data_IF_450056073856
#
_entry.id   IF_450056073856
#
_cell.length_a   1.000
_cell.length_b   1.000
_cell.length_c   1.000
_cell.angle_alpha   90.00
_cell.angle_beta   90.00
_cell.angle_gamma   90.00
#
_symmetry.space_group_name_H-M   'P 1'
#
loop_
_entity.id
_entity.type
_entity.pdbx_description
1 polymer ?
#
# COMPACT_ATOMS: atom_id res chain seq x y z
N UNK A 1 -22.52 37.13 -8.30
CA UNK A 1 -22.79 36.11 -7.22
C UNK A 1 -21.34 35.95 -6.42
N UNK A 2 -21.38 36.23 -5.51
CA UNK A 2 -19.99 35.52 -4.97
C UNK A 2 -20.08 33.97 -4.60
N UNK A 3 -19.03 32.75 -5.23
CA UNK A 3 -18.69 31.82 -5.12
C UNK A 3 -18.62 31.62 -3.30
N UNK A 4 -19.75 30.66 -2.79
CA UNK A 4 -18.91 30.58 -1.49
C UNK A 4 -18.15 29.61 -1.35
N UNK A 5 -17.15 29.93 -0.51
CA UNK A 5 -15.88 28.88 -0.24
C UNK A 5 -16.50 28.13 0.20
N UNK A 6 -16.17 26.65 -0.18
CA UNK A 6 -16.22 25.60 0.17
C UNK A 6 -15.31 24.35 0.39
N UNK A 7 -14.69 23.70 1.73
CA UNK A 7 -13.81 23.12 1.52
C UNK A 7 -13.99 22.23 2.00
N UNK A 8 -13.53 21.32 1.15
CA UNK A 8 -14.01 19.41 1.61
C UNK A 8 -13.27 18.92 2.86
N UNK A 9 -14.28 17.68 3.49
CA UNK A 9 -14.06 17.38 4.89
C UNK A 9 -12.42 16.69 5.11
N UNK A 10 -11.96 17.34 6.02
CA UNK A 10 -9.68 16.47 5.93
C UNK A 10 -9.97 15.07 6.37
N UNK A 11 -11.22 14.47 5.87
CA UNK A 11 -11.29 12.75 6.17
C UNK A 11 -9.83 11.94 5.98
N UNK A 12 -8.91 12.42 4.94
CA UNK A 12 -7.18 11.91 5.24
C UNK A 12 -6.34 12.01 6.47
N UNK A 13 -6.87 13.45 6.83
CA UNK A 13 -5.85 14.03 8.31
C UNK A 13 -6.72 12.91 9.09
N UNK A 14 -8.03 12.80 9.02
CA UNK A 14 -8.64 12.37 10.14
C UNK A 14 -8.40 10.50 10.37
N UNK A 15 -8.25 10.24 9.53
CA UNK A 15 -7.41 8.98 9.26
C UNK A 15 -6.38 8.55 9.87
N UNK A 16 -5.09 9.55 9.02
CA UNK A 16 -3.76 9.63 9.36
C UNK A 16 -3.81 9.24 11.20
N UNK A 17 -4.50 10.39 11.51
CA UNK A 17 -4.57 10.87 13.19
C UNK A 17 -5.21 9.27 13.98
N UNK A 18 -5.84 8.55 13.54
CA UNK A 18 -6.56 7.25 13.91
C UNK A 18 -4.65 6.46 14.07
N UNK A 19 -4.53 6.26 12.28
CA UNK A 19 -3.65 5.49 12.59
C UNK A 19 -2.28 5.98 13.06
N UNK A 20 -1.88 7.13 13.31
CA UNK A 20 -0.98 7.27 14.03
C UNK A 20 -0.56 7.20 15.76
N UNK A 21 -1.93 7.01 16.29
CA UNK A 21 -2.15 6.34 17.73
C UNK A 21 -1.74 5.62 17.36
N UNK A 22 -2.57 4.01 16.44
CA UNK A 22 -1.48 2.48 16.59
C UNK A 22 -0.48 2.54 16.31
N UNK A 23 0.35 3.37 15.85
CA UNK A 23 2.00 3.37 14.92
C UNK A 23 2.39 3.86 16.50
N UNK A 24 2.25 4.87 17.26
CA UNK A 24 2.31 5.60 18.60
C UNK A 24 2.98 3.64 19.64
N UNK A 25 2.04 3.28 19.50
CA UNK A 25 1.77 2.01 20.31
C UNK A 25 2.86 1.22 19.98
N UNK A 26 3.02 1.00 19.15
CA UNK A 26 3.82 -0.54 18.21
C UNK A 26 5.30 -0.19 17.86
N UNK A 27 5.52 0.70 17.23
CA UNK A 27 6.74 1.49 16.26
C UNK A 27 7.43 2.58 16.38
N UNK A 28 6.36 3.66 17.51
CA UNK A 28 7.10 4.74 17.58
C UNK A 28 7.78 4.92 18.93
N UNK A 29 8.32 5.86 19.26
CA UNK A 29 8.41 6.27 21.23
C UNK A 29 8.04 6.21 21.82
N UNK A 30 6.71 5.86 21.56
CA UNK A 30 5.69 5.75 22.95
C UNK A 30 6.21 4.19 23.32
N UNK A 31 5.92 3.56 22.07
CA UNK A 31 6.46 1.74 22.37
C UNK A 31 7.43 1.61 22.80
N UNK A 32 9.09 2.34 22.83
CA UNK A 32 9.82 2.21 23.24
C UNK A 32 9.78 2.70 25.26
N UNK A 33 9.91 3.60 25.09
CA UNK A 33 9.76 4.37 26.67
C UNK A 33 9.19 2.80 27.87
N UNK A 34 7.65 2.76 26.77
CA UNK A 34 6.80 1.61 27.69
C UNK A 34 7.86 0.52 27.75
N UNK A 35 7.97 -0.06 26.93
CA UNK A 35 8.86 -1.29 27.05
C UNK A 35 10.51 -1.39 27.81
N UNK A 36 11.17 -0.11 27.82
CA UNK A 36 12.15 0.58 28.42
C UNK A 36 11.70 0.37 29.97
N UNK A 37 10.42 1.22 30.21
CA UNK A 37 10.49 1.31 32.11
C UNK A 37 9.89 -0.49 32.40
N UNK A 38 9.76 -1.22 31.33
CA UNK A 38 9.72 -2.51 31.92
C UNK A 38 10.77 -3.39 32.15
N UNK A 39 12.25 -2.69 31.74
CA UNK A 39 13.28 -3.76 31.76
C UNK A 39 13.77 -3.05 32.92
N UNK A 40 14.79 -4.12 33.45
CA UNK A 40 15.93 -3.47 34.18
C UNK A 40 16.73 -2.93 33.86
N UNK A 41 17.44 -1.50 34.07
CA UNK A 41 17.98 -0.64 33.35
C UNK A 41 19.66 -1.01 33.56
N UNK A 42 19.97 -1.62 34.65
CA UNK A 42 21.22 -1.86 34.14
C UNK A 42 21.30 -3.27 33.37
N UNK A 43 20.69 -3.60 32.90
CA UNK A 43 20.72 -4.59 31.64
C UNK A 43 20.86 -3.95 30.32
N UNK A 44 20.21 -2.45 30.34
CA UNK A 44 20.32 -2.06 28.80
C UNK A 44 21.57 -1.00 28.80
N UNK A 45 21.96 -0.73 30.05
CA UNK A 45 23.06 0.04 30.28
C UNK A 45 24.61 -0.88 29.88
N UNK A 46 24.53 -2.12 30.08
CA UNK A 46 25.27 -2.85 30.07
C UNK A 46 25.55 -3.32 28.08
N UNK A 47 24.44 -3.64 27.92
CA UNK A 47 24.32 -3.82 26.67
C UNK A 47 24.57 -2.71 25.80
N UNK A 48 23.96 -1.45 26.25
CA UNK A 48 25.05 0.06 25.48
C UNK A 48 26.12 -0.06 25.17
N UNK A 49 27.20 0.00 26.40
CA UNK A 49 28.57 -0.43 26.64
C UNK A 49 29.05 -1.33 26.16
N UNK A 50 28.39 -2.37 25.53
CA UNK A 50 29.16 -3.18 24.78
C UNK A 50 28.93 -2.57 23.00
N UNK A 51 27.86 -2.60 22.81
CA UNK A 51 27.30 -2.44 21.51
C UNK A 51 27.53 -1.13 20.33
N UNK A 52 27.64 0.16 21.50
CA UNK A 52 27.91 1.34 21.20
C UNK A 52 29.11 2.02 21.56
N UNK A 53 29.18 2.54 20.13
CA UNK A 53 30.63 3.32 21.34
C UNK A 53 30.77 4.46 22.09
N UNK A 54 31.64 4.28 22.83
CA UNK A 54 31.36 5.48 24.23
C UNK A 54 31.79 6.65 23.97
N UNK A 55 32.08 7.33 22.64
CA UNK A 55 32.23 9.00 22.38
C UNK A 55 30.81 9.18 21.87
N UNK A 56 29.69 7.87 21.45
CA UNK A 56 27.96 8.44 20.94
C UNK A 56 27.16 8.47 22.11
N UNK A 57 27.80 7.30 23.31
CA UNK A 57 26.91 7.43 24.58
C UNK A 57 26.89 8.79 25.11
N UNK A 58 28.65 9.32 24.99
CA UNK A 58 28.75 10.85 25.70
C UNK A 58 28.30 11.74 24.79
N UNK A 59 28.10 12.06 23.66
CA UNK A 59 27.17 12.80 23.06
C UNK A 59 25.84 12.91 23.47
N UNK A 60 25.50 12.08 23.83
CA UNK A 60 23.74 11.51 23.82
C UNK A 60 23.75 12.24 25.47
N UNK A 61 24.49 11.59 26.72
CA UNK A 61 24.23 11.97 27.79
C UNK A 61 24.67 13.68 28.20
N UNK A 62 25.34 14.05 27.09
CA UNK A 62 25.92 15.77 27.35
C UNK A 62 24.52 16.23 26.97
N UNK A 63 23.15 15.60 25.98
CA UNK A 63 21.71 16.04 26.03
C UNK A 63 21.02 15.96 26.96
N UNK A 64 20.85 14.77 28.39
CA UNK A 64 20.18 14.01 29.44
C UNK A 64 19.82 13.42 28.50
N UNK A 65 19.86 12.58 27.14
CA UNK A 65 19.51 11.15 26.62
C UNK A 65 19.61 9.89 26.32
N UNK A 66 18.76 9.49 26.91
CA UNK A 66 19.43 7.81 27.06
C UNK A 66 19.97 6.94 25.76
N UNK A 67 20.71 6.12 25.83
CA UNK A 67 21.25 5.31 24.38
C UNK A 67 20.49 4.88 23.81
N UNK A 68 19.11 3.80 24.90
CA UNK A 68 18.24 3.01 23.65
C UNK A 68 17.42 3.66 22.59
N UNK A 69 16.94 5.37 23.02
CA UNK A 69 16.55 6.29 21.91
C UNK A 69 17.25 6.23 20.92
N UNK A 70 18.56 5.89 20.79
CA UNK A 70 19.22 5.74 19.37
C UNK A 70 19.50 4.35 19.02
N UNK A 71 19.86 3.89 19.72
CA UNK A 71 20.92 2.28 19.85
C UNK A 71 19.96 1.46 20.28
N UNK A 72 19.91 0.51 19.24
CA UNK A 72 18.94 -1.03 19.24
C UNK A 72 20.07 -1.92 20.25
N UNK A 73 19.45 -2.27 21.38
CA UNK A 73 19.86 -3.57 21.99
C UNK A 73 19.06 -4.74 22.15
N UNK A 74 19.96 -5.51 22.57
CA UNK A 74 19.00 -7.58 22.08
C UNK A 74 18.27 -6.69 23.36
N UNK A 75 18.52 -6.66 24.64
CA UNK A 75 17.37 -7.02 25.52
C UNK A 75 15.93 -6.40 25.55
N UNK A 76 15.91 -4.88 24.48
CA UNK A 76 15.08 -4.02 24.40
C UNK A 76 14.04 -5.26 23.11
N UNK A 77 14.44 -5.84 22.18
CA UNK A 77 14.67 -6.70 20.79
C UNK A 77 13.75 -7.67 20.86
N UNK A 78 14.52 -8.26 22.47
CA UNK A 78 13.91 -9.44 22.58
C UNK A 78 12.40 -9.08 23.53
N UNK A 79 12.63 -8.37 24.41
CA UNK A 79 11.21 -8.27 24.92
C UNK A 79 10.11 -7.10 23.93
N UNK A 80 10.66 -6.83 23.00
CA UNK A 80 9.56 -6.23 22.59
C UNK A 80 10.35 -6.38 20.88
N UNK A 81 9.95 -7.28 20.17
CA UNK A 81 10.53 -7.59 18.56
C UNK A 81 10.30 -6.37 17.87
N UNK A 82 8.43 -5.80 18.06
CA UNK A 82 7.85 -4.69 16.93
C UNK A 82 8.84 -3.55 17.06
N UNK A 83 9.90 -2.97 18.17
CA UNK A 83 10.66 -2.49 18.33
C UNK A 83 11.93 -2.26 17.34
N UNK A 84 11.85 -3.05 16.20
CA UNK A 84 12.60 -3.30 15.15
C UNK A 84 11.88 -2.22 14.02
N UNK A 85 11.10 -2.18 14.49
CA UNK A 85 10.31 -0.84 13.46
C UNK A 85 10.76 0.48 13.99
N UNK A 86 10.69 0.47 15.11
CA UNK A 86 11.15 2.27 15.61
C UNK A 86 12.49 2.52 15.28
N UNK A 87 13.36 1.34 15.13
CA UNK A 87 15.00 1.69 15.01
C UNK A 87 15.41 2.13 13.61
N UNK A 88 14.23 0.61 12.74
CA UNK A 88 14.49 1.01 10.80
C UNK A 88 13.82 2.47 10.80
N UNK A 89 12.54 2.89 11.29
CA UNK A 89 12.40 4.01 11.09
C UNK A 89 13.23 5.63 11.37
N UNK A 90 13.75 5.58 12.61
CA UNK A 90 14.41 6.36 13.19
C UNK A 90 15.53 6.96 12.06
N UNK A 91 16.33 5.42 12.01
CA UNK A 91 17.08 5.77 10.56
C UNK A 91 16.87 6.15 9.39
N UNK A 92 15.29 6.25 8.80
CA UNK A 92 14.95 6.60 7.54
C UNK A 92 15.01 5.86 6.77
N UNK A 93 14.58 4.43 6.61
CA UNK A 93 14.69 3.08 6.10
C UNK A 93 13.27 2.80 5.87
N UNK A 94 12.68 2.67 4.57
CA UNK A 94 11.63 1.88 4.29
C UNK A 94 11.95 0.57 4.25
N UNK A 95 10.59 -0.20 4.41
CA UNK A 95 10.38 -1.54 4.70
C UNK A 95 11.01 -2.61 3.54
N UNK A 96 10.80 -1.87 2.24
CA UNK A 96 11.50 -2.61 0.82
C UNK A 96 12.80 -2.16 0.62
N UNK A 97 13.44 -1.44 1.38
CA UNK A 97 14.95 -1.60 1.32
C UNK A 97 15.81 -2.02 2.33
N UNK A 98 15.01 -2.15 3.52
CA UNK A 98 15.50 -2.27 4.63
C UNK A 98 15.57 -4.05 4.71
N UNK A 99 14.20 -4.49 4.26
CA UNK A 99 14.26 -6.16 4.37
C UNK A 99 14.30 -6.30 2.81
N UNK A 100 15.16 -5.49 1.54
CA UNK A 100 15.64 -6.19 0.20
C UNK A 100 16.76 -6.87 0.60
N UNK A 101 17.52 -7.36 -0.79
CA UNK A 101 18.62 -8.27 -1.00
C UNK A 101 19.62 -7.59 -0.34
N UNK A 102 20.12 -6.32 -0.25
CA UNK A 102 20.93 -5.38 -0.12
C UNK A 102 21.10 -5.48 1.68
N UNK A 103 20.57 -5.53 2.17
CA UNK A 103 20.68 -5.48 4.01
C UNK A 103 20.90 -6.61 4.56
N UNK A 104 20.02 -7.93 3.88
CA UNK A 104 20.52 -8.91 4.92
C UNK A 104 19.45 -9.61 5.73
N UNK A 105 18.66 -8.54 5.98
CA UNK A 105 18.36 -9.02 7.13
C UNK A 105 16.41 -9.19 6.79
N UNK A 106 16.10 -9.92 6.09
CA UNK A 106 15.09 -9.60 5.71
C UNK A 106 14.15 -11.01 6.11
N UNK A 107 14.90 -11.94 6.78
CA UNK A 107 14.29 -12.94 7.45
C UNK A 107 13.97 -12.50 9.22
N UNK A 108 14.27 -11.14 9.39
CA UNK A 108 14.09 -10.61 10.59
C UNK A 108 12.73 -9.72 10.42
N UNK A 109 11.88 -9.72 9.45
CA UNK A 109 11.06 -8.87 9.22
C UNK A 109 9.42 -9.09 10.46
N UNK A 110 9.75 -10.56 10.52
CA UNK A 110 8.38 -10.92 11.28
C UNK A 110 8.73 -10.38 12.45
N UNK A 111 9.55 -10.27 12.79
CA UNK A 111 9.86 -9.32 14.44
C UNK A 111 9.05 -7.79 14.37
N UNK A 112 9.41 -6.85 13.64
CA UNK A 112 8.48 -5.67 13.06
C UNK A 112 7.26 -5.73 12.84
N UNK A 113 6.64 -7.08 11.79
CA UNK A 113 5.01 -6.89 11.63
C UNK A 113 4.23 -7.97 12.92
N UNK A 114 4.94 -9.26 13.09
CA UNK A 114 4.33 -9.90 13.96
C UNK A 114 4.88 -9.96 15.26
N UNK A 115 5.71 -8.82 15.86
CA UNK A 115 6.21 -8.67 17.22
C UNK A 115 6.87 -10.90 17.92
N UNK A 116 7.51 -11.31 16.47
CA UNK A 116 7.89 -12.31 17.15
C UNK A 116 9.37 -12.86 16.75
N UNK A 117 10.12 -13.27 17.42
CA UNK A 117 11.35 -14.12 16.84
C UNK A 117 11.36 -15.11 16.13
N UNK A 118 11.32 -15.11 14.83
CA UNK A 118 11.71 -16.14 13.85
C UNK A 118 13.16 -17.23 14.22
N UNK A 119 12.72 -18.21 15.26
CA UNK A 119 13.60 -19.59 15.26
C UNK A 119 14.38 -19.86 14.20
N UNK A 120 14.68 -19.73 12.78
CA UNK A 120 14.83 -20.39 11.82
C UNK A 120 15.51 -19.24 10.73
N UNK A 121 15.64 -17.84 11.80
CA UNK A 121 16.41 -16.71 11.27
C UNK A 121 17.70 -17.47 11.06
N UNK A 122 18.28 -16.29 9.80
CA UNK A 122 19.73 -17.08 9.46
C UNK A 122 20.94 -15.54 10.36
N UNK A 123 20.03 -14.46 10.52
CA UNK A 123 20.32 -13.54 11.36
C UNK A 123 19.96 -13.96 12.73
N UNK A 124 21.21 -13.26 13.68
CA UNK A 124 20.86 -13.47 15.39
C UNK A 124 20.59 -12.31 15.53
N UNK A 125 19.76 -11.93 16.78
CA UNK A 125 19.53 -10.44 17.20
C UNK A 125 20.41 -9.51 17.37
N UNK A 126 21.84 -9.90 18.11
CA UNK A 126 23.03 -9.11 18.57
C UNK A 126 23.58 -8.71 17.18
N UNK A 127 23.59 -9.63 16.02
CA UNK A 127 24.22 -9.24 14.69
C UNK A 127 23.69 -8.32 14.04
N UNK A 128 22.31 -8.17 14.26
CA UNK A 128 21.38 -6.89 13.70
C UNK A 128 21.75 -5.73 14.86
N UNK A 129 21.97 -5.79 15.84
CA UNK A 129 21.67 -4.66 16.56
C UNK A 129 23.29 -3.90 16.48
N UNK A 130 24.18 -5.23 16.32
CA UNK A 130 25.20 -4.47 16.02
C UNK A 130 25.47 -3.56 14.29
N UNK A 131 24.87 -3.74 13.37
CA UNK A 131 24.60 -3.31 12.44
C UNK A 131 23.92 -2.12 12.59
N UNK A 132 23.00 -2.17 13.26
CA UNK A 132 21.92 -1.05 13.32
C UNK A 132 22.33 0.12 14.54
N UNK A 133 23.34 -0.26 15.26
CA UNK A 133 24.30 0.62 15.98
C UNK A 133 25.09 1.44 15.65
N UNK A 134 25.82 0.24 14.48
CA UNK A 134 26.94 1.19 13.18
C UNK A 134 26.16 2.17 12.17
N UNK A 135 24.99 2.04 12.57
CA UNK A 135 23.86 2.89 11.27
C UNK A 135 23.73 4.09 12.21
N UNK A 136 23.29 3.51 13.50
CA UNK A 136 22.80 4.93 14.35
C UNK A 136 24.15 5.84 14.84
N UNK A 137 24.81 5.34 14.75
CA UNK A 137 26.43 6.14 15.27
C UNK A 137 26.38 7.13 13.98
N UNK A 138 26.78 6.93 12.86
CA UNK A 138 26.42 7.36 11.56
C UNK A 138 25.61 8.59 11.54
N UNK A 139 24.15 8.40 11.87
CA UNK A 139 23.05 9.22 12.24
C UNK A 139 24.05 10.29 13.40
N UNK A 140 24.23 9.89 15.00
CA UNK A 140 24.22 10.64 15.47
C UNK A 140 25.47 11.41 15.02
N UNK A 141 26.80 11.34 14.86
CA UNK A 141 27.71 11.63 14.20
C UNK A 141 27.63 12.55 13.43
N UNK A 142 26.64 12.72 13.05
CA UNK A 142 26.43 13.83 11.16
C UNK A 142 25.70 14.82 11.76
N UNK A 143 24.62 14.57 12.95
CA UNK A 143 23.73 15.69 13.49
C UNK A 143 24.29 16.65 14.77
N UNK A 144 24.14 17.96 14.24
CA UNK A 144 24.80 18.93 14.88
C UNK A 144 24.07 18.18 16.25
N UNK A 145 25.25 18.79 17.72
CA UNK A 145 25.19 17.67 19.04
C UNK A 145 24.54 18.98 19.64
N UNK A 146 23.55 19.84 18.98
CA UNK A 146 23.16 20.73 20.13
C UNK A 146 21.41 21.07 19.36
N UNK A 147 21.55 20.02 18.45
CA UNK A 147 20.04 19.76 17.75
C UNK A 147 19.08 18.69 18.45
N UNK A 148 20.07 17.45 18.92
CA UNK A 148 19.90 16.49 19.38
C UNK A 148 18.98 16.40 20.64
N UNK A 149 17.63 15.74 20.52
CA UNK A 149 16.78 16.10 21.42
C UNK A 149 15.93 15.15 20.80
N UNK A 150 14.93 14.54 21.76
CA UNK A 150 13.91 13.48 22.21
C UNK A 150 12.93 13.96 20.92
N UNK A 151 12.42 15.02 21.02
CA UNK A 151 11.60 15.67 19.86
C UNK A 151 12.19 15.64 18.49
N UNK A 152 13.56 15.80 17.96
CA UNK A 152 14.05 15.53 16.99
C UNK A 152 14.31 13.77 16.44
N UNK A 153 13.61 13.09 17.72
CA UNK A 153 13.83 11.59 17.18
C UNK A 153 12.75 11.18 16.51
N UNK A 154 11.62 11.73 17.48
CA UNK A 154 9.95 11.45 17.25
C UNK A 154 10.00 12.11 15.67
N UNK A 155 10.49 13.25 15.24
CA UNK A 155 10.24 13.62 14.31
C UNK A 155 11.16 13.18 13.05
N UNK A 156 11.87 12.87 13.06
CA UNK A 156 12.91 11.88 12.11
C UNK A 156 11.71 10.58 11.59
N UNK A 157 11.34 10.07 13.08
CA UNK A 157 10.38 8.41 12.57
C UNK A 157 9.03 8.54 12.22
N UNK A 158 8.47 9.95 12.40
CA UNK A 158 7.28 10.76 11.75
C UNK A 158 7.60 10.62 10.25
N UNK A 159 8.87 11.49 10.12
CA UNK A 159 8.89 11.75 8.13
C UNK A 159 9.02 10.29 7.78
N UNK A 160 9.58 9.79 8.00
CA UNK A 160 9.82 7.99 7.40
C UNK A 160 8.42 7.09 7.39
N UNK A 161 7.77 7.60 8.64
CA UNK A 161 6.18 6.95 8.20
C UNK A 161 5.33 7.41 7.62
N UNK A 162 5.37 8.64 7.71
CA UNK A 162 4.27 9.48 6.74
C UNK A 162 4.30 8.97 5.52
N UNK A 163 5.03 8.79 4.32
CA UNK A 163 5.03 8.18 2.91
C UNK A 163 4.57 6.42 3.26
N UNK A 164 5.19 6.35 4.13
CA UNK A 164 4.23 4.39 4.38
C UNK A 164 2.89 4.87 4.52
N UNK A 165 2.54 5.89 5.71
CA UNK A 165 0.64 6.23 5.57
C UNK A 165 0.12 6.65 4.35
N UNK A 166 0.93 7.21 3.50
CA UNK A 166 0.23 7.92 2.40
C UNK A 166 0.23 6.91 1.41
N UNK A 167 1.51 5.99 1.58
CA UNK A 167 1.11 4.59 0.28
C UNK A 167 0.21 3.78 0.77
N UNK A 168 0.11 3.49 1.80
CA UNK A 168 -1.15 2.88 2.88
C UNK A 168 -2.06 2.78 1.85
N UNK A 169 -2.58 4.25 2.68
CA UNK A 169 -4.19 4.86 1.87
C UNK A 169 -4.41 4.68 0.15
N UNK A 170 -3.45 5.31 -0.27
CA UNK A 170 -3.22 5.30 -1.54
C UNK A 170 -3.75 3.63 -2.33
N UNK A 171 -3.37 2.66 -1.75
CA UNK A 171 -3.51 1.31 -2.13
C UNK A 171 -4.87 0.84 -1.94
N UNK A 172 -5.17 1.61 -0.28
CA UNK A 172 -6.51 0.91 -0.44
C UNK A 172 -7.38 1.27 -1.04
N UNK A 173 -7.42 3.00 -1.68
CA UNK A 173 -8.43 3.45 -2.47
C UNK A 173 -7.96 2.66 -3.77
N UNK A 174 -6.79 2.08 -4.17
CA UNK A 174 -6.56 1.64 -5.22
C UNK A 174 -7.53 0.57 -5.20
N UNK A 175 -7.62 -0.54 -4.33
CA UNK A 175 -8.09 -1.69 -4.34
C UNK A 175 -9.97 -1.11 -3.79
N UNK A 176 -10.57 -0.16 -3.25
CA UNK A 176 -11.32 -0.06 -3.35
C UNK A 176 -12.34 0.72 -4.62
N UNK A 177 -11.67 0.84 -5.21
CA UNK A 177 -12.15 1.41 -6.75
C UNK A 177 -12.00 0.21 -7.62
N UNK A 178 -11.10 -0.93 -7.49
CA UNK A 178 -11.67 -2.17 -8.54
C UNK A 178 -12.58 -3.05 -8.08
N UNK A 179 -13.57 -2.73 -6.37
CA UNK A 179 -14.56 -3.26 -5.91
C UNK A 179 -15.65 -3.01 -6.14
N UNK A 180 -15.30 -1.62 -6.23
CA UNK A 180 -16.64 -0.87 -6.66
C UNK A 180 -17.27 -0.58 -8.20
N UNK A 181 -16.33 -1.24 -8.95
CA UNK A 181 -16.10 -1.06 -10.64
C UNK A 181 -16.99 -2.16 -10.40
N UNK A 182 -16.43 -3.83 -9.70
CA UNK A 182 -16.68 -4.97 -9.89
C UNK A 182 -17.88 -5.16 -9.37
N UNK A 183 -18.40 -4.35 -8.42
CA UNK A 183 -19.87 -4.44 -7.19
C UNK A 183 -20.85 -3.50 -8.55
N UNK A 184 -20.63 -3.06 -9.62
CA UNK A 184 -21.14 -2.23 -10.47
C UNK A 184 -21.85 -3.10 -11.36
N UNK A 185 -20.95 -4.25 -12.03
CA UNK A 185 -20.79 -5.31 -13.22
C UNK A 185 -21.31 -6.30 -12.04
N UNK A 186 -21.56 -6.42 -11.34
CA UNK A 186 -22.17 -8.04 -10.29
C UNK A 186 -23.67 -7.42 -10.11
N UNK A 187 -23.96 -6.07 -9.98
CA UNK A 187 -25.39 -5.30 -10.24
C UNK A 187 -26.06 -5.41 -11.22
N UNK A 188 -25.30 -5.08 -12.35
CA UNK A 188 -25.70 -5.17 -13.95
C UNK A 188 -26.21 -6.52 -14.20
N UNK A 189 -24.80 -7.48 -13.87
CA UNK A 189 -25.60 -9.39 -14.08
C UNK A 189 -26.29 -9.93 -13.11
N UNK A 190 -26.77 -9.06 -12.33
CA UNK A 190 -27.42 -9.75 -11.40
C UNK A 190 -28.38 -10.96 -11.83
N UNK A 191 -29.49 -10.64 -12.81
CA UNK A 191 -30.74 -11.46 -13.03
C UNK A 191 -30.14 -12.81 -14.05
N UNK A 192 -28.64 -12.94 -14.50
CA UNK A 192 -27.88 -14.04 -15.17
C UNK A 192 -26.84 -14.67 -13.92
N UNK A 193 -26.86 -14.10 -12.71
CA UNK A 193 -25.28 -15.03 -11.94
C UNK A 193 -26.27 -16.20 -11.61
N UNK A 194 -25.13 -17.24 -11.79
CA UNK A 194 -25.50 -18.46 -11.03
C UNK A 194 -24.97 -18.93 -9.76
N UNK A 195 -23.56 -18.06 -9.74
CA UNK A 195 -22.92 -18.39 -8.76
C UNK A 195 -22.04 -16.80 -8.33
N UNK A 196 -21.78 -16.55 -7.28
CA UNK A 196 -21.02 -15.20 -6.78
C UNK A 196 -19.63 -15.33 -5.64
N UNK A 197 -18.76 -15.22 -5.25
CA UNK A 197 -17.83 -15.46 -4.47
C UNK A 197 -17.60 -13.72 -4.47
N UNK A 198 -17.03 -13.36 -3.46
CA UNK A 198 -16.22 -12.07 -3.13
C UNK A 198 -14.93 -11.47 -4.34
N UNK A 199 -14.51 -12.48 -4.92
CA UNK A 199 -14.02 -12.43 -6.28
C UNK A 199 -14.12 -12.92 -7.79
N UNK A 200 -15.32 -13.59 -7.75
CA UNK A 200 -15.33 -14.31 -8.74
C UNK A 200 -16.90 -14.42 -8.64
N UNK A 201 -17.78 -14.32 -10.49
CA UNK A 201 -19.00 -13.91 -10.47
C UNK A 201 -18.95 -15.10 -11.84
N UNK A 202 -20.10 -16.07 -11.45
CA UNK A 202 -20.35 -17.15 -13.01
C UNK A 202 -21.73 -16.14 -13.21
N UNK A 203 -21.77 -16.33 -14.56
CA UNK A 203 -22.85 -16.33 -15.14
C UNK A 203 -23.63 -17.50 -16.27
N UNK A 204 -24.42 -17.62 -16.72
CA UNK A 204 -24.67 -18.50 -18.14
C UNK A 204 -25.49 -17.13 -19.26
N UNK A 205 -24.54 -17.09 -20.42
CA UNK A 205 -25.05 -16.76 -21.47
C UNK A 205 -26.56 -17.27 -22.44
N UNK A 206 -26.66 -16.14 -23.06
CA UNK A 206 -28.17 -16.80 -23.69
C UNK A 206 -27.37 -17.77 -24.61
N UNK A 207 -26.25 -18.72 -25.07
CA UNK A 207 -25.88 -19.32 -25.82
C UNK A 207 -25.74 -20.67 -24.74
N UNK A 208 -26.09 -20.51 -23.85
CA UNK A 208 -25.99 -21.94 -22.25
C UNK A 208 -24.89 -21.85 -22.12
N UNK A 209 -23.22 -21.12 -22.12
CA UNK A 209 -22.00 -21.18 -22.14
C UNK A 209 -21.92 -20.15 -20.89
N UNK A 210 -20.85 -20.49 -19.89
CA UNK A 210 -20.52 -20.20 -18.62
C UNK A 210 -19.72 -18.95 -19.09
N UNK A 211 -19.88 -17.85 -18.25
CA UNK A 211 -18.91 -16.86 -17.92
C UNK A 211 -18.84 -16.09 -16.39
N UNK A 212 -17.30 -15.86 -16.87
CA UNK A 212 -16.44 -15.68 -15.66
C UNK A 212 -16.16 -14.52 -15.34
N UNK A 213 -16.41 -13.25 -14.38
CA UNK A 213 -16.25 -12.45 -14.14
C UNK A 213 -15.51 -12.25 -12.65
N UNK A 214 -14.30 -11.72 -12.45
CA UNK A 214 -13.23 -11.81 -11.96
C UNK A 214 -12.15 -11.42 -11.34
N UNK A 215 -11.73 -11.01 -10.26
CA UNK A 215 -9.99 -10.04 -9.90
C UNK A 215 -9.08 -10.78 -10.63
N UNK A 216 -8.09 -10.04 -11.00
CA UNK A 216 -6.90 -11.04 -11.33
C UNK A 216 -5.86 -10.10 -11.38
N UNK A 217 -4.71 -9.99 -11.58
CA UNK A 217 -3.31 -9.74 -11.44
C UNK A 217 -2.80 -8.15 -12.20
N UNK A 218 -3.42 -8.38 -13.40
CA UNK A 218 -3.10 -7.70 -14.05
C UNK A 218 -3.57 -7.61 -15.14
N UNK A 219 -4.81 -7.18 -16.80
CA UNK A 219 -5.38 -5.99 -15.73
C UNK A 219 -6.18 -6.63 -14.68
N UNK A 220 -7.04 -5.83 -13.94
CA UNK A 220 -7.18 -5.54 -12.60
C UNK A 220 -9.10 -6.68 -12.15
N UNK A 221 -9.62 -6.56 -13.78
CA UNK A 221 -10.80 -6.81 -13.46
C UNK A 221 -10.48 -7.93 -15.04
N UNK A 222 -11.13 -9.22 -15.46
CA UNK A 222 -11.33 -9.60 -16.69
C UNK A 222 -12.47 -10.42 -16.69
N UNK A 223 -13.11 -10.74 -18.13
CA UNK A 223 -14.02 -11.80 -18.15
C UNK A 223 -13.62 -12.82 -19.31
N UNK A 224 -13.80 -13.67 -19.21
CA UNK A 224 -13.86 -14.87 -20.04
C UNK A 224 -15.04 -15.76 -20.14
N UNK A 225 -15.03 -16.26 -20.96
CA UNK A 225 -16.01 -17.39 -21.81
C UNK A 225 -15.61 -18.85 -22.15
N UNK A 226 -16.02 -19.38 -21.34
CA UNK A 226 -15.29 -21.09 -21.16
C UNK A 226 -16.31 -21.55 -22.47
N UNK A 227 -15.68 -22.09 -23.22
CA UNK A 227 -16.10 -23.14 -24.68
C UNK A 227 -16.37 -24.34 -24.39
N UNK A 228 -17.13 -24.81 -25.45
CA UNK A 228 -17.55 -26.27 -25.42
C UNK A 228 -16.00 -27.29 -24.97
N UNK A 229 -14.97 -26.92 -25.83
CA UNK A 229 -13.56 -27.74 -25.79
C UNK A 229 -13.00 -27.74 -24.31
N UNK A 230 -13.53 -26.85 -22.97
CA UNK A 230 -13.15 -26.20 -21.95
C UNK A 230 -12.08 -25.55 -22.17
N UNK A 231 -11.51 -24.59 -23.21
CA UNK A 231 -10.81 -23.46 -23.53
C UNK A 231 -11.69 -22.33 -23.17
N UNK A 232 -10.89 -21.19 -22.83
CA UNK A 232 -11.43 -20.33 -22.29
C UNK A 232 -11.01 -18.83 -23.70
N UNK A 233 -11.92 -17.85 -23.70
CA UNK A 233 -12.06 -17.14 -24.48
C UNK A 233 -11.96 -15.94 -23.90
N UNK A 234 -11.52 -15.10 -24.18
CA UNK A 234 -10.76 -14.12 -23.07
C UNK A 234 -11.51 -12.52 -23.84
N UNK A 235 -12.51 -12.13 -23.59
CA UNK A 235 -13.53 -11.53 -23.89
C UNK A 235 -12.75 -9.71 -23.52
N UNK A 236 -12.72 -9.70 -22.92
CA UNK A 236 -12.69 -8.35 -22.04
C UNK A 236 -11.46 -8.12 -20.28
N UNK A 237 -10.72 -6.82 -20.40
CA UNK A 237 -9.70 -6.88 -19.29
C UNK A 237 -9.83 -5.65 -18.95
N UNK A 238 -10.21 -5.14 -17.64
CA UNK A 238 -10.93 -3.66 -17.56
C UNK A 238 -9.36 -3.57 -16.45
N UNK A 239 -8.91 -2.23 -16.58
CA UNK A 239 -7.84 -1.86 -15.44
C UNK A 239 -8.56 -0.65 -14.77
N UNK A 240 -7.99 -0.25 -13.45
CA UNK A 240 -9.00 0.54 -12.99
C UNK A 240 -7.97 1.45 -12.33
N UNK A 241 -7.97 2.77 -12.34
CA UNK A 241 -7.08 3.93 -11.98
C UNK A 241 -8.42 4.58 -11.12
N UNK A 242 -8.18 4.63 -9.98
CA UNK A 242 -9.26 5.35 -8.28
C UNK A 242 -8.70 6.76 -8.28
N UNK A 243 -7.19 6.69 -8.33
CA UNK A 243 -6.64 7.91 -7.67
C UNK A 243 -7.29 8.80 -8.01
N UNK A 244 -7.53 10.40 -7.72
CA UNK A 244 -8.66 11.94 -7.92
C UNK A 244 -7.51 12.46 -8.03
N UNK A 245 -5.81 12.37 -8.07
CA UNK A 245 -5.02 13.86 -8.67
C UNK A 245 -5.49 13.86 -10.36
N UNK A 246 -5.65 14.80 -11.06
CA UNK A 246 -5.84 15.39 -11.83
C UNK A 246 -4.33 15.39 -12.91
N UNK A 247 -3.43 15.67 -11.69
CA UNK A 247 -1.72 16.19 -11.96
C UNK A 247 -1.17 14.79 -13.01
N UNK A 248 -1.72 14.16 -12.14
CA UNK A 248 -0.86 12.54 -12.51
C UNK A 248 -1.04 11.37 -13.34
N UNK A 249 -2.65 11.72 -13.92
CA UNK A 249 -3.31 10.78 -14.73
C UNK A 249 -3.00 10.57 -15.93
N UNK A 250 -2.21 11.08 -16.49
CA UNK A 250 -1.21 10.54 -17.97
C UNK A 250 -0.53 9.80 -17.24
N UNK A 251 0.40 9.29 -16.01
CA UNK A 251 1.52 8.49 -15.94
C UNK A 251 0.29 7.03 -15.85
N UNK A 252 -0.40 7.06 -15.23
CA UNK A 252 -1.61 6.36 -14.43
C UNK A 252 -2.00 5.20 -15.53
N UNK A 253 -2.60 6.69 -16.78
CA UNK A 253 -3.16 5.94 -18.57
C UNK A 253 -1.80 5.42 -18.85
N UNK A 254 -0.85 5.81 -18.99
CA UNK A 254 0.28 5.30 -19.43
C UNK A 254 0.54 3.37 -18.88
N UNK A 255 0.53 3.33 -17.51
CA UNK A 255 0.58 2.19 -16.30
C UNK A 255 -0.30 1.27 -16.99
N UNK A 256 -1.74 1.76 -17.37
CA UNK A 256 -2.73 0.90 -17.99
C UNK A 256 -2.30 0.19 -19.27
N UNK A 257 -2.19 1.08 -19.81
CA UNK A 257 -1.40 0.69 -21.55
C UNK A 257 -0.28 -0.44 -21.18
N UNK A 258 0.57 -0.39 -20.66
CA UNK A 258 1.61 -1.66 -20.14
C UNK A 258 0.50 -2.35 -19.80
N UNK A 259 -0.47 -2.44 -18.90
CA UNK A 259 -1.33 -3.61 -18.53
C UNK A 259 -2.03 -4.63 -19.85
N UNK A 260 -2.45 -3.64 -20.67
CA UNK A 260 -3.55 -3.75 -21.85
C UNK A 260 -2.61 -4.28 -22.73
N UNK A 261 -1.39 -3.69 -23.13
CA UNK A 261 -0.66 -4.64 -24.12
C UNK A 261 -0.50 -5.62 -23.81
N UNK A 262 -0.02 -6.42 -22.63
CA UNK A 262 0.34 -7.76 -21.68
C UNK A 262 -1.07 -8.73 -22.27
N UNK A 263 -2.32 -7.98 -21.79
CA UNK A 263 -3.46 -8.51 -22.13
C UNK A 263 -3.96 -8.74 -23.37
N UNK A 264 -4.15 -7.63 -24.80
CA UNK A 264 -3.94 -8.09 -25.92
C UNK A 264 -3.06 -9.25 -26.02
N UNK A 265 -1.45 -9.06 -26.28
CA UNK A 265 -0.85 -10.57 -26.45
C UNK A 265 -1.50 -11.97 -25.64
N UNK A 266 -1.90 -11.49 -24.44
CA UNK A 266 -3.07 -13.35 -23.99
C UNK A 266 -3.58 -13.09 -24.53
N UNK A 267 -4.46 -12.53 -25.23
CA UNK A 267 -5.57 -12.34 -26.60
C UNK A 267 -6.83 -11.84 -25.96
N UNK A 268 -6.89 -11.43 -25.07
CA UNK A 268 -7.72 -10.41 -24.65
C UNK A 268 -8.84 -9.58 -25.83
N UNK A 269 -9.96 -9.50 -26.06
CA UNK A 269 -10.37 -8.56 -27.66
C UNK A 269 -11.02 -7.15 -27.06
N UNK A 270 -10.96 -6.67 -25.86
CA UNK A 270 -11.14 -5.38 -25.68
C UNK A 270 -10.65 -5.15 -23.95
N UNK A 271 -10.65 -3.59 -23.91
CA UNK A 271 -9.29 -3.33 -22.63
C UNK A 271 -10.24 -2.19 -22.79
N UNK A 272 -11.02 -2.09 -21.47
CA UNK A 272 -11.47 -0.88 -20.67
C UNK A 272 -10.27 -0.32 -19.90
N UNK A 273 -10.57 0.97 -19.53
CA UNK A 273 -9.79 1.78 -18.31
C UNK A 273 -10.64 2.49 -17.65
N UNK A 274 -11.01 2.35 -16.06
CA UNK A 274 -11.67 3.55 -15.07
C UNK A 274 -11.31 4.39 -14.71
N UNK A 275 -11.50 5.31 -14.72
CA UNK A 275 -10.65 6.66 -13.77
C UNK A 275 -11.62 7.37 -13.36
N UNK A 276 -10.85 7.68 -12.21
CA UNK A 276 -11.74 8.63 -10.82
C UNK A 276 -11.26 10.20 -11.09
N UNK A 277 -11.05 10.45 -11.86
CA UNK A 277 -10.93 12.23 -12.00
C UNK A 277 -11.66 13.00 -12.35
N UNK A 278 -12.22 14.35 -12.10
CA UNK A 278 -13.29 15.14 -12.34
C UNK A 278 -13.22 15.71 -14.05
N UNK A 279 -12.01 15.47 -14.79
CA UNK A 279 -12.16 15.94 -16.28
C UNK A 279 -11.20 14.88 -16.62
N UNK A 280 -11.46 14.59 -17.94
CA UNK A 280 -9.97 13.73 -18.73
C UNK A 280 -10.22 14.02 -20.24
N UNK A 281 -8.97 14.42 -20.72
CA UNK A 281 -8.83 14.68 -21.97
C UNK A 281 -8.90 12.98 -22.57
N UNK A 282 -10.22 12.98 -23.30
CA UNK A 282 -10.21 11.64 -24.00
C UNK A 282 -9.18 11.32 -25.10
N UNK A 283 -8.82 12.35 -25.99
CA UNK A 283 -7.95 12.35 -27.29
C UNK A 283 -6.61 12.22 -27.08
N UNK A 284 -6.44 13.25 -25.61
CA UNK A 284 -5.02 12.71 -25.28
C UNK A 284 -4.85 11.28 -24.26
N UNK A 285 -6.16 10.62 -23.89
CA UNK A 285 -6.00 9.45 -23.01
C UNK A 285 -5.65 8.35 -23.86
N UNK A 286 -6.57 8.14 -25.25
CA UNK A 286 -6.51 7.56 -26.17
C UNK A 286 -5.10 7.44 -27.04
N UNK A 287 -3.87 8.27 -27.20
CA UNK A 287 -2.28 8.80 -27.58
C UNK A 287 -2.14 8.06 -26.94
N UNK A 288 -2.26 8.42 -25.72
CA UNK A 288 -1.42 7.38 -24.58
C UNK A 288 -1.10 6.58 -24.30
N UNK A 289 -3.08 5.75 -24.39
CA UNK A 289 -3.05 4.41 -24.48
C UNK A 289 -4.02 4.20 -25.80
N UNK A 290 -3.35 3.61 -26.58
CA UNK A 290 -4.09 3.10 -27.63
C UNK A 290 -4.85 1.78 -27.64
N UNK A 291 -4.45 1.10 -27.00
CA UNK A 291 -4.65 -0.17 -26.98
C UNK A 291 -6.09 -0.23 -25.47
N UNK A 292 -6.50 0.82 -24.98
CA UNK A 292 -7.69 1.11 -24.33
C UNK A 292 -8.90 1.53 -25.44
N UNK A 293 -9.95 0.43 -25.41
CA UNK A 293 -11.38 0.84 -26.13
C UNK A 293 -11.96 1.66 -25.89
N UNK A 294 -12.08 2.07 -24.67
CA UNK A 294 -12.69 2.56 -23.71
C UNK A 294 -12.73 3.11 -21.94
N UNK A 295 -12.73 4.87 -22.09
CA UNK A 295 -12.43 4.94 -20.92
C UNK A 295 -13.87 5.58 -20.19
N UNK A 296 -13.87 5.10 -18.61
CA UNK A 296 -15.25 5.33 -18.01
C UNK A 296 -14.91 6.07 -16.87
N UNK A 297 -15.60 6.82 -16.46
CA UNK A 297 -15.41 8.05 -15.02
C UNK A 297 -15.85 6.90 -14.00
N UNK A 298 -14.98 6.09 -13.26
CA UNK A 298 -15.79 5.80 -11.78
C UNK A 298 -16.90 6.34 -11.03
N UNK A 299 -17.05 7.86 -10.72
CA UNK A 299 -17.46 8.36 -9.94
C UNK A 299 -19.06 8.27 -11.09
N UNK A 300 -19.31 8.20 -12.09
CA UNK A 300 -20.57 8.45 -12.95
C UNK A 300 -20.81 6.62 -13.02
N UNK A 301 -20.12 5.83 -12.75
CA UNK A 301 -20.19 4.46 -12.44
C UNK A 301 -21.35 4.33 -10.94
N UNK A 302 -20.60 4.61 -10.31
CA UNK A 302 -21.34 4.67 -8.94
C UNK A 302 -22.36 5.45 -8.77
N UNK A 303 -23.10 6.45 -9.80
CA UNK A 303 -24.34 6.68 -9.38
C UNK A 303 -24.87 5.74 -9.94
N UNK A 304 -24.55 4.72 -10.49
CA UNK A 304 -25.96 3.55 -11.19
C UNK A 304 -27.06 4.40 -12.30
N UNK A 305 -27.04 5.46 -12.49
CA UNK A 305 -27.49 5.93 -13.66
C UNK A 305 -26.44 7.37 -14.70
N UNK A 306 -27.65 7.50 -15.68
CA UNK A 306 -26.92 8.40 -16.83
C UNK A 306 -26.20 7.79 -17.90
N UNK A 307 -25.71 9.03 -18.43
CA UNK A 307 -25.65 8.32 -20.16
C UNK A 307 -24.50 6.86 -19.96
N UNK A 308 -22.90 7.81 -19.14
CA UNK A 308 -22.01 6.61 -18.53
C UNK A 308 -21.97 5.39 -18.04
N UNK A 309 -23.45 5.23 -17.42
CA UNK A 309 -23.50 3.97 -16.67
C UNK A 309 -24.32 3.12 -17.36
N UNK A 310 -25.32 3.63 -18.10
CA UNK A 310 -26.23 3.10 -19.56
C UNK A 310 -25.34 2.37 -20.38
N UNK A 311 -24.12 3.25 -20.68
CA UNK A 311 -23.48 2.77 -21.65
C UNK A 311 -22.61 2.00 -21.17
N UNK A 312 -21.47 1.89 -20.32
CA UNK A 312 -21.25 0.51 -19.48
C UNK A 312 -22.47 -0.54 -19.20
N UNK A 313 -23.82 -0.38 -18.58
CA UNK A 313 -24.05 -1.58 -18.51
C UNK A 313 -24.68 -2.12 -19.89
N UNK A 314 -24.95 -1.15 -20.74
CA UNK A 314 -25.08 -2.33 -22.48
C UNK A 314 -23.97 -2.94 -22.74
N UNK A 315 -22.86 -1.93 -22.44
CA UNK A 315 -21.95 -2.55 -22.92
C UNK A 315 -20.80 -4.39 -22.15
N UNK A 316 -21.32 -3.79 -21.30
CA UNK A 316 -21.14 -5.46 -20.24
C UNK A 316 -22.43 -6.55 -20.87
N UNK A 317 -23.80 -6.02 -21.01
CA UNK A 317 -24.36 -7.22 -20.89
C UNK A 317 -24.34 -7.74 -22.36
N UNK A 318 -23.64 -6.85 -23.37
CA UNK A 318 -23.18 -7.36 -24.98
C UNK A 318 -22.00 -8.33 -25.15
N UNK A 319 -21.07 -8.10 -23.83
CA UNK A 319 -19.87 -8.37 -23.94
C UNK A 319 -20.26 -9.90 -23.47
N UNK A 320 -21.10 -9.86 -22.19
CA UNK A 320 -21.37 -11.23 -21.55
C UNK A 320 -22.78 -12.04 -22.32
N UNK A 321 -23.17 -11.46 -22.91
CA UNK A 321 -24.51 -12.08 -24.06
C UNK A 321 -25.47 -12.44 -23.28
N UNK A 322 -25.97 -11.93 -22.38
CA UNK A 322 -27.14 -11.76 -21.71
C UNK A 322 -28.01 -10.85 -22.02
N UNK A 323 -29.65 -11.44 -21.71
CA UNK A 323 -30.88 -10.51 -22.24
C UNK A 323 -30.92 -8.86 -21.15
N UNK A 324 -31.19 -8.02 -21.72
CA UNK A 324 -31.21 -6.53 -21.42
C UNK A 324 -32.26 -6.32 -20.09
#
# INVERSE_FOLDING_TARGET
MKKDLAFPLPELQVSFSLKLQEFRNVWLQDALLETVSELAVPTIDAELSKYVPAKDLKALAARGLRGELVFAVPAILHANPHLLGYYRLLLGYSQKEFYGSEFGVASMKCMEVNGRLNPRSVVKVEELCVALCKAASHLVGNLKAKDLSIGLLDDLTLLTVGPQMRGGVNNKLGQQGIVDVFDVIEEILRPAIINATRGAIEIKNMSGRDVWVEFAADPDIVIREVMPDKSSRRILAIEVKSGTDVSNIHNRIGEAEKSHQKAKKDGYRECWTVVNVSKLDIDKAKLESPTTNVFYALKALQLRKGAVYEDFKQNIIAMVGISS
#
